data_IF_062730140879
#
_entry.id   IF_062730140879
#
_cell.length_a   1.000
_cell.length_b   1.000
_cell.length_c   1.000
_cell.angle_alpha   90.00
_cell.angle_beta   90.00
_cell.angle_gamma   90.00
#
_symmetry.space_group_name_H-M   'P 1'
#
loop_
_entity.id
_entity.type
_entity.pdbx_description
1 polymer ?
#
# COMPACT_ATOMS: atom_id res chain seq x y z
N UNK A 1 -61.77 61.89 -15.61
CA UNK A 1 -61.09 60.96 -15.23
C UNK A 1 -59.89 60.23 -15.25
N UNK A 2 -59.36 59.50 -14.55
CA UNK A 2 -57.44 59.46 -14.34
C UNK A 2 -57.56 57.97 -14.21
N UNK A 3 -56.62 57.45 -15.49
CA UNK A 3 -56.58 56.01 -15.27
C UNK A 3 -55.28 55.94 -14.91
N UNK A 4 -54.90 54.69 -13.85
CA UNK A 4 -54.01 54.62 -13.24
C UNK A 4 -53.61 53.19 -13.66
N UNK A 5 -52.61 53.64 -13.98
CA UNK A 5 -51.38 52.34 -15.11
C UNK A 5 -50.89 51.29 -13.50
N UNK A 6 -50.91 50.25 -13.40
CA UNK A 6 -50.33 49.87 -12.17
C UNK A 6 -49.17 48.75 -12.73
N UNK A 7 -48.12 49.46 -12.31
CA UNK A 7 -46.74 48.74 -13.62
C UNK A 7 -46.69 47.58 -12.02
N UNK A 8 -46.84 45.95 -12.51
CA UNK A 8 -46.29 44.87 -11.92
C UNK A 8 -44.72 44.66 -11.93
N UNK A 9 -43.61 45.10 -11.30
CA UNK A 9 -42.47 44.51 -11.73
C UNK A 9 -42.43 43.01 -10.91
N UNK A 10 -42.13 42.10 -11.79
CA UNK A 10 -41.99 41.05 -11.89
C UNK A 10 -40.55 40.36 -11.55
N UNK A 11 -39.68 40.93 -10.13
CA UNK A 11 -38.31 40.84 -10.10
C UNK A 11 -38.38 38.81 -10.00
N UNK A 12 -37.44 38.76 -10.60
CA UNK A 12 -36.98 37.32 -10.88
C UNK A 12 -36.15 36.81 -9.63
N UNK A 13 -36.35 36.21 -8.71
CA UNK A 13 -34.86 35.84 -8.44
C UNK A 13 -34.60 34.64 -8.67
N UNK A 14 -33.09 34.67 -9.47
CA UNK A 14 -32.37 33.54 -10.07
C UNK A 14 -31.49 32.71 -8.50
N UNK A 15 -32.68 32.01 -8.34
CA UNK A 15 -31.74 30.80 -7.66
C UNK A 15 -30.82 29.84 -7.92
N UNK A 16 -29.63 30.82 -7.69
CA UNK A 16 -28.26 29.70 -7.78
C UNK A 16 -27.93 28.51 -6.84
N UNK A 17 -28.36 27.55 -7.36
CA UNK A 17 -28.35 26.43 -6.85
C UNK A 17 -26.63 25.96 -6.65
N UNK A 18 -25.90 25.69 -5.86
CA UNK A 18 -24.87 25.29 -5.56
C UNK A 18 -24.64 24.19 -5.39
N UNK A 19 -24.66 23.04 -5.95
CA UNK A 19 -24.56 21.26 -5.94
C UNK A 19 -23.08 21.51 -5.27
N UNK A 20 -23.40 21.14 -3.49
CA UNK A 20 -22.32 20.39 -3.12
C UNK A 20 -22.20 19.33 -3.62
N UNK A 21 -21.11 18.88 -4.21
CA UNK A 21 -20.63 18.27 -4.76
C UNK A 21 -19.79 17.56 -3.69
N UNK A 22 -20.12 16.68 -2.65
CA UNK A 22 -19.10 15.90 -1.24
C UNK A 22 -18.46 15.15 -2.04
N UNK A 23 -16.87 15.12 -1.83
CA UNK A 23 -15.71 14.34 -2.00
C UNK A 23 -16.44 13.13 -1.64
N UNK A 24 -16.57 11.79 -2.45
CA UNK A 24 -17.26 10.95 -2.59
C UNK A 24 -15.46 10.44 -2.01
N UNK A 25 -15.23 10.14 -0.82
CA UNK A 25 -14.23 9.34 0.17
C UNK A 25 -14.29 8.09 -0.51
N UNK A 26 -13.47 8.14 -1.52
CA UNK A 26 -12.87 6.52 -2.27
C UNK A 26 -11.92 5.73 -1.61
N UNK A 27 -11.94 5.37 -0.07
CA UNK A 27 -10.93 4.34 0.55
C UNK A 27 -11.58 3.06 0.09
N UNK A 28 -10.53 2.44 -0.97
CA UNK A 28 -10.70 1.10 -1.51
C UNK A 28 -9.86 0.13 -0.59
N UNK A 29 -10.53 -1.06 -0.57
CA UNK A 29 -9.96 -2.36 0.50
C UNK A 29 -9.60 -3.20 -0.53
N UNK A 30 -7.99 -4.12 -0.27
CA UNK A 30 -7.87 -5.45 -0.91
C UNK A 30 -7.60 -5.72 0.18
N UNK A 31 -7.88 -7.39 0.10
CA UNK A 31 -7.83 -8.46 1.19
C UNK A 31 -6.97 -9.61 0.63
N UNK A 32 -6.69 -9.60 -0.68
CA UNK A 32 -6.09 -10.58 -1.32
C UNK A 32 -4.68 -10.09 -1.64
N UNK A 33 -3.54 -9.20 -1.16
CA UNK A 33 -2.92 -8.67 -1.78
C UNK A 33 -1.68 -9.76 -1.70
N UNK A 34 -0.42 -9.48 -2.74
CA UNK A 34 0.48 -10.71 -2.59
C UNK A 34 1.63 -9.97 -2.42
N UNK A 35 2.75 -10.56 -1.51
CA UNK A 35 3.97 -9.96 -1.19
C UNK A 35 5.05 -10.97 -1.67
N UNK A 36 6.08 -10.91 -1.93
CA UNK A 36 6.89 -12.23 -2.33
C UNK A 36 8.16 -11.43 -1.94
N UNK A 37 8.86 -11.92 -1.10
CA UNK A 37 10.14 -11.42 -1.31
C UNK A 37 11.59 -12.75 -1.65
N UNK A 38 12.44 -12.37 -1.85
CA UNK A 38 13.59 -13.35 -2.77
C UNK A 38 14.83 -12.49 -1.86
N UNK A 39 15.80 -13.64 -1.82
CA UNK A 39 16.79 -13.64 -0.53
C UNK A 39 17.77 -14.32 -2.12
N UNK A 40 19.31 -13.82 -2.38
CA UNK A 40 19.77 -14.13 -3.22
C UNK A 40 21.28 -14.24 -2.44
N UNK A 41 22.14 -15.34 -2.59
CA UNK A 41 23.51 -15.59 -2.08
C UNK A 41 24.04 -16.55 -3.27
N UNK A 42 25.76 -16.40 -3.24
CA UNK A 42 26.13 -17.79 -3.97
C UNK A 42 25.64 -18.76 -3.41
N UNK A 43 25.00 -19.13 -2.21
CA UNK A 43 24.88 -20.52 -1.75
C UNK A 43 23.65 -20.65 -1.98
N UNK A 44 22.66 -20.06 -1.93
CA UNK A 44 21.34 -20.42 -1.43
C UNK A 44 20.64 -19.12 -2.00
N UNK A 45 19.04 -19.33 -2.57
CA UNK A 45 18.34 -18.97 -2.98
C UNK A 45 16.88 -19.19 -2.10
N UNK A 46 16.38 -18.29 -1.31
CA UNK A 46 15.45 -18.05 -1.01
C UNK A 46 14.11 -17.21 -1.03
N UNK A 47 13.31 -17.72 -1.07
CA UNK A 47 11.37 -17.12 -1.90
C UNK A 47 10.73 -17.24 -0.57
N UNK A 48 10.27 -16.62 -0.52
CA UNK A 48 8.22 -16.62 0.26
C UNK A 48 7.07 -15.89 -0.06
N UNK A 49 6.18 -16.45 -0.27
CA UNK A 49 4.94 -15.71 -0.62
C UNK A 49 3.98 -15.41 0.39
N UNK A 50 3.19 -14.47 0.44
CA UNK A 50 2.12 -14.12 1.43
C UNK A 50 0.76 -13.31 0.65
N UNK A 51 -0.03 -14.19 0.46
CA UNK A 51 -1.25 -14.14 -0.12
C UNK A 51 -2.32 -13.61 0.69
N UNK A 52 -2.20 -13.37 2.26
CA UNK A 52 -2.89 -12.74 2.80
C UNK A 52 -2.99 -11.26 3.70
N UNK A 53 -2.15 -10.60 2.42
CA UNK A 53 -1.54 -9.02 2.80
C UNK A 53 -3.25 -7.86 2.27
N UNK A 54 -3.58 -7.26 3.53
CA UNK A 54 -4.84 -6.57 3.79
C UNK A 54 -3.92 -5.00 3.48
N UNK A 55 -4.87 -4.37 2.75
CA UNK A 55 -4.47 -3.03 2.09
C UNK A 55 -5.32 -2.26 1.63
N UNK A 56 -5.35 -0.65 2.34
CA UNK A 56 -6.02 0.03 1.84
C UNK A 56 -5.36 1.39 0.89
N UNK A 57 -6.42 2.14 0.00
CA UNK A 57 -6.01 2.99 -1.29
C UNK A 57 -7.21 4.57 -0.48
N UNK A 58 -6.22 5.49 -0.09
CA UNK A 58 -7.78 6.22 -0.60
C UNK A 58 -7.20 7.34 -1.87
N UNK A 59 -7.90 6.97 -2.63
CA UNK A 59 -7.55 7.74 -3.96
C UNK A 59 -8.14 9.04 -3.94
N UNK A 60 -8.59 9.81 -3.05
CA UNK A 60 -8.62 10.90 -3.10
C UNK A 60 -7.63 11.82 -1.58
N UNK A 61 -6.84 11.26 -1.38
CA UNK A 61 -5.80 11.81 -0.57
C UNK A 61 -4.22 11.10 -0.92
N UNK A 62 -4.48 10.00 -1.66
CA UNK A 62 -3.40 9.10 -1.46
C UNK A 62 -2.60 8.65 -0.61
N UNK A 63 -3.55 8.45 0.65
CA UNK A 63 -2.77 7.65 1.95
C UNK A 63 -3.26 6.15 1.75
N UNK A 64 -1.83 5.34 1.74
CA UNK A 64 -1.46 3.82 1.60
C UNK A 64 -1.48 3.68 3.11
N UNK A 65 -2.15 2.38 3.10
CA UNK A 65 -2.09 1.34 4.35
C UNK A 65 -1.43 -0.34 4.08
N UNK A 66 -0.70 -0.89 4.34
CA UNK A 66 -0.54 -2.30 4.70
C UNK A 66 -0.63 -2.76 5.75
N UNK A 67 -1.41 -3.78 6.10
CA UNK A 67 -1.10 -4.85 7.16
C UNK A 67 -0.62 -6.39 6.39
N UNK A 68 1.10 -6.65 6.76
CA UNK A 68 1.18 -8.03 6.49
C UNK A 68 1.46 -8.74 7.23
N UNK A 69 1.10 -9.65 7.55
CA UNK A 69 0.44 -11.19 9.01
C UNK A 69 1.66 -11.98 8.32
N UNK A 70 2.37 -11.88 9.48
CA UNK A 70 4.17 -12.18 9.50
C UNK A 70 4.37 -14.24 9.26
N UNK A 71 3.34 -14.39 10.09
CA UNK A 71 3.27 -15.93 9.92
C UNK A 71 2.78 -16.73 8.51
N UNK A 72 2.18 -15.48 7.70
CA UNK A 72 1.59 -16.44 6.60
C UNK A 72 2.18 -16.04 5.60
N UNK A 73 3.96 -15.86 5.64
CA UNK A 73 4.67 -16.22 4.59
C UNK A 73 4.71 -17.78 4.36
N UNK A 74 4.27 -18.04 3.38
CA UNK A 74 4.56 -19.51 2.92
C UNK A 74 6.10 -19.95 2.08
N UNK A 75 6.82 -20.83 2.05
CA UNK A 75 8.02 -21.30 1.74
C UNK A 75 8.01 -22.67 1.07
N UNK A 76 8.97 -23.06 0.60
CA UNK A 76 9.34 -24.27 -0.70
C UNK A 76 9.54 -25.35 0.75
N UNK A 77 10.44 -24.96 1.47
CA UNK A 77 10.77 -25.75 2.57
C UNK A 77 10.58 -25.55 3.88
N UNK A 78 9.54 -26.42 4.52
CA UNK A 78 9.16 -26.42 5.77
C UNK A 78 10.40 -25.75 7.08
N UNK A 79 11.00 -26.04 6.96
CA UNK A 79 12.10 -25.66 7.55
C UNK A 79 12.42 -24.37 7.33
N UNK A 80 12.60 -23.85 6.69
CA UNK A 80 13.08 -22.49 6.44
C UNK A 80 12.07 -21.62 6.68
N UNK A 81 10.31 -21.87 6.78
CA UNK A 81 9.37 -21.51 7.61
C UNK A 81 9.52 -21.44 8.81
N UNK A 82 10.24 -22.65 9.27
CA UNK A 82 10.27 -23.02 10.68
C UNK A 82 11.17 -21.72 11.52
N UNK A 83 12.49 -21.76 10.34
CA UNK A 83 13.65 -20.77 11.15
C UNK A 83 12.85 -19.32 11.07
N UNK A 84 12.01 -19.15 9.90
CA UNK A 84 12.01 -17.79 9.82
C UNK A 84 11.13 -17.40 10.63
N UNK A 85 10.26 -18.07 11.20
CA UNK A 85 9.11 -17.72 12.68
C UNK A 85 9.82 -17.79 13.84
N UNK A 86 10.96 -18.50 13.82
CA UNK A 86 11.63 -18.29 15.25
C UNK A 86 11.75 -17.17 15.74
N UNK A 87 11.58 -17.14 17.19
CA UNK A 87 13.01 -16.29 17.82
C UNK A 87 14.30 -16.10 17.82
N UNK A 88 14.81 -16.80 17.06
CA UNK A 88 16.15 -16.73 16.46
C UNK A 88 16.56 -15.87 15.58
N UNK A 89 15.37 -15.14 14.64
CA UNK A 89 15.29 -14.19 13.34
C UNK A 89 13.95 -13.22 13.44
N UNK A 90 12.75 -13.72 12.91
CA UNK A 90 11.61 -12.78 12.69
C UNK A 90 10.90 -13.05 14.47
N UNK A 91 10.61 -13.89 15.31
CA UNK A 91 10.05 -13.73 16.08
C UNK A 91 8.90 -13.73 15.58
N UNK A 92 8.17 -13.85 14.73
CA UNK A 92 6.79 -13.55 14.34
C UNK A 92 5.70 -14.03 14.94
N UNK A 93 5.89 -14.63 16.50
CA UNK A 93 5.03 -14.67 17.61
C UNK A 93 5.08 -13.36 18.02
N UNK A 94 5.74 -12.62 18.66
CA UNK A 94 5.94 -11.54 19.37
C UNK A 94 5.95 -9.86 18.49
N UNK A 95 6.42 -10.22 16.95
CA UNK A 95 5.99 -9.50 16.17
C UNK A 95 5.13 -10.24 14.54
N UNK A 96 4.05 -10.58 15.12
CA UNK A 96 2.65 -11.36 14.03
C UNK A 96 2.28 -10.35 12.79
N UNK A 97 2.83 -8.86 12.84
CA UNK A 97 2.58 -8.18 11.33
C UNK A 97 3.76 -6.80 11.42
N UNK A 98 4.03 -7.03 9.84
CA UNK A 98 4.68 -5.72 9.55
C UNK A 98 3.69 -4.59 8.99
N UNK A 99 3.78 -3.24 9.24
CA UNK A 99 2.72 -2.69 8.35
C UNK A 99 3.77 -1.40 7.96
N UNK A 100 2.41 -0.91 7.05
CA UNK A 100 3.09 0.19 6.29
C UNK A 100 2.35 1.55 6.21
N UNK A 101 2.30 2.56 6.72
CA UNK A 101 1.65 3.57 6.91
C UNK A 101 2.41 4.64 5.56
N UNK A 102 1.88 5.13 4.88
CA UNK A 102 1.88 6.06 3.49
C UNK A 102 1.62 7.05 3.12
N UNK A 103 1.75 8.01 1.65
CA UNK A 103 1.10 8.61 1.08
C UNK A 103 1.83 8.56 -0.56
N UNK A 104 1.33 8.73 -1.01
CA UNK A 104 1.55 9.26 -2.68
C UNK A 104 2.16 10.70 -3.10
N UNK A 105 3.28 10.61 -2.99
CA UNK A 105 3.78 12.74 -2.57
C UNK A 105 3.44 13.01 -3.84
N UNK A 106 3.07 12.42 -5.13
CA UNK A 106 2.85 13.08 -6.48
C UNK A 106 1.41 12.93 -6.79
N UNK A 107 0.45 12.54 -5.99
CA UNK A 107 -1.08 12.06 -6.48
C UNK A 107 -1.22 12.81 -7.81
N UNK A 108 -1.10 14.12 -8.16
CA UNK A 108 -1.16 15.24 -9.66
C UNK A 108 -1.04 13.91 -10.59
N UNK A 109 0.10 13.25 -10.53
CA UNK A 109 0.88 11.86 -11.72
C UNK A 109 -0.04 10.88 -11.89
N UNK A 110 -1.42 10.59 -10.97
CA UNK A 110 -2.18 9.53 -11.42
C UNK A 110 -3.77 10.57 -11.24
N UNK A 111 -4.27 9.85 -12.53
CA UNK A 111 -5.65 9.96 -12.41
C UNK A 111 -6.52 8.60 -12.25
N UNK A 112 -7.13 8.42 -11.27
CA UNK A 112 -7.57 7.07 -10.61
C UNK A 112 -8.95 6.91 -11.66
N UNK A 113 -9.52 7.64 -12.49
CA UNK A 113 -10.93 7.65 -13.52
C UNK A 113 -10.67 7.68 -14.96
N UNK A 114 -9.12 7.31 -15.39
CA UNK A 114 -8.74 7.11 -16.73
C UNK A 114 -8.24 5.52 -16.72
N UNK A 115 -8.33 4.81 -17.34
CA UNK A 115 -7.28 3.91 -17.84
C UNK A 115 -5.76 4.29 -17.97
N UNK A 116 -5.00 3.65 -17.49
CA UNK A 116 -3.70 3.92 -18.05
C UNK A 116 -2.97 3.12 -17.02
N UNK A 117 -1.48 3.56 -16.94
CA UNK A 117 -0.03 2.48 -16.23
C UNK A 117 0.17 4.48 -15.63
N UNK A 118 0.57 4.27 -14.56
CA UNK A 118 1.41 5.68 -13.63
C UNK A 118 2.20 5.15 -12.76
N UNK A 119 3.64 6.33 -12.64
CA UNK A 119 4.23 6.31 -12.05
C UNK A 119 4.04 7.21 -10.86
N UNK A 120 3.91 6.64 -9.57
CA UNK A 120 4.44 7.53 -8.61
C UNK A 120 5.61 6.83 -7.30
N UNK A 121 5.63 8.00 -6.48
CA UNK A 121 6.28 7.55 -5.40
C UNK A 121 5.18 7.85 -4.07
N UNK A 122 5.84 7.08 -3.03
CA UNK A 122 5.11 7.05 -2.28
C UNK A 122 6.13 6.74 -0.84
N UNK A 123 5.73 7.41 0.27
CA UNK A 123 6.53 7.98 1.06
C UNK A 123 5.91 7.59 2.40
N UNK A 124 6.24 7.20 3.39
CA UNK A 124 6.08 6.37 4.52
C UNK A 124 6.42 5.76 6.17
N UNK A 125 5.77 5.45 6.84
CA UNK A 125 6.87 4.75 7.85
C UNK A 125 6.29 2.94 7.95
N UNK A 126 7.81 2.21 7.78
CA UNK A 126 7.28 1.20 7.71
C UNK A 126 7.87 0.23 9.37
N UNK A 127 7.22 0.01 9.94
CA UNK A 127 7.44 -1.30 11.21
C UNK A 127 7.37 -2.69 10.44
N UNK A 128 8.63 -2.79 10.73
CA UNK A 128 9.20 -4.26 10.95
C UNK A 128 9.51 -5.05 11.80
N UNK A 129 9.15 -6.27 12.34
CA UNK A 129 10.45 -6.57 13.67
C UNK A 129 10.25 -5.47 14.41
N UNK A 130 9.17 -4.89 15.19
CA UNK A 130 9.47 -3.82 15.88
C UNK A 130 10.08 -2.81 15.92
N UNK A 131 11.03 -2.48 14.49
CA UNK A 131 11.41 -1.27 14.38
C UNK A 131 10.68 -0.33 13.58
N UNK A 132 10.53 0.58 13.40
CA UNK A 132 10.04 1.71 12.13
C UNK A 132 10.86 2.78 11.63
N UNK A 133 11.00 2.66 10.83
CA UNK A 133 11.66 3.24 9.45
C UNK A 133 11.08 4.10 8.64
N UNK A 134 10.95 5.59 8.49
CA UNK A 134 10.59 6.17 7.15
C UNK A 134 11.14 5.73 5.69
N UNK A 135 10.56 5.35 4.73
CA UNK A 135 10.92 4.85 3.38
C UNK A 135 10.19 5.48 2.40
N UNK A 136 10.65 5.76 1.55
CA UNK A 136 10.27 6.35 0.56
C UNK A 136 10.44 5.18 -1.28
N UNK A 137 9.53 5.14 -1.96
CA UNK A 137 9.83 3.72 -2.99
C UNK A 137 8.85 4.54 -4.26
N UNK A 138 9.33 3.84 -5.53
CA UNK A 138 8.33 3.83 -6.41
C UNK A 138 7.67 2.65 -6.48
N UNK A 139 6.31 2.74 -7.25
CA UNK A 139 5.03 2.38 -7.21
C UNK A 139 4.50 2.33 -8.68
N UNK A 140 4.20 1.14 -9.39
CA UNK A 140 3.55 1.62 -10.35
C UNK A 140 1.97 1.44 -10.30
N UNK A 141 1.06 1.99 -10.24
CA UNK A 141 -0.23 1.97 -10.13
C UNK A 141 -0.92 1.92 -12.13
N UNK A 142 -1.47 0.86 -12.11
CA UNK A 142 -2.37 0.38 -13.07
C UNK A 142 -3.80 0.57 -13.01
N UNK A 143 -5.00 1.46 -13.48
CA UNK A 143 -5.99 1.77 -14.07
C UNK A 143 -6.57 0.57 -14.92
N UNK A 144 -7.81 0.17 -14.89
CA UNK A 144 -8.51 -0.44 -15.89
C UNK A 144 -9.67 -0.67 -15.58
N UNK A 145 -10.82 -0.39 -16.15
CA UNK A 145 -12.00 0.42 -15.66
C UNK A 145 -12.26 0.09 -14.26
N UNK A 146 -13.06 -0.89 -13.67
CA UNK A 146 -13.22 -0.22 -11.99
C UNK A 146 -12.08 -1.39 -11.21
N UNK A 147 -11.20 -1.60 -12.09
CA UNK A 147 -9.98 -2.07 -11.31
C UNK A 147 -8.46 -1.09 -11.08
N UNK A 148 -8.27 -1.32 -10.03
CA UNK A 148 -6.85 -0.55 -9.60
C UNK A 148 -5.70 -1.34 -8.94
N UNK A 149 -4.72 -1.71 -9.34
CA UNK A 149 -3.62 -2.62 -9.76
C UNK A 149 -2.17 -1.63 -8.53
N UNK A 150 -1.66 -1.63 -7.72
CA UNK A 150 -0.70 -1.45 -7.40
C UNK A 150 0.59 -1.93 -7.25
N UNK A 151 1.81 -1.85 -7.65
CA UNK A 151 2.64 -2.92 -7.34
C UNK A 151 3.95 -1.39 -7.13
N UNK A 152 5.09 -2.33 -6.31
CA UNK A 152 6.06 -2.08 -5.59
C UNK A 152 6.92 -2.98 -5.78
N UNK A 153 8.38 -2.39 -5.97
CA UNK A 153 9.71 -3.32 -6.29
C UNK A 153 10.22 -2.37 -5.25
N UNK A 154 11.04 -3.11 -4.15
CA UNK A 154 12.02 -2.31 -3.14
C UNK A 154 13.12 -3.52 -2.66
N UNK A 155 14.29 -3.00 -2.41
CA UNK A 155 15.53 -3.64 -1.40
C UNK A 155 15.09 -3.27 0.04
N UNK A 156 14.95 -4.16 0.50
CA UNK A 156 15.16 -3.98 2.45
C UNK A 156 16.34 -4.82 2.95
N UNK A 157 17.03 -3.77 3.49
CA UNK A 157 18.25 -4.14 4.23
C UNK A 157 17.73 -4.78 5.87
N UNK A 158 18.32 -5.81 5.81
CA UNK A 158 17.61 -6.93 7.09
C UNK A 158 18.05 -6.08 8.59
N UNK A 159 19.40 -5.58 8.08
CA UNK A 159 20.14 -5.02 9.35
C UNK A 159 19.32 -3.75 10.08
N UNK A 160 18.97 -3.03 9.23
CA UNK A 160 17.95 -2.13 9.55
C UNK A 160 16.74 -2.34 10.30
N UNK A 161 16.33 -3.11 10.53
CA UNK A 161 15.01 -4.06 11.28
C UNK A 161 15.70 -4.62 12.17
N UNK A 162 16.83 -4.87 12.25
CA UNK A 162 17.28 -5.71 13.66
C UNK A 162 16.89 -7.27 13.38
N UNK A 163 16.76 -7.23 12.35
CA UNK A 163 16.51 -9.20 11.64
C UNK A 163 17.82 -9.61 10.91
N UNK A 164 18.48 -10.20 12.12
CA UNK A 164 19.34 -10.78 12.21
C UNK A 164 19.01 -12.09 13.16
N UNK A 165 20.28 -14.10 12.69
CA UNK A 165 19.79 -14.47 13.77
C UNK A 165 20.92 -13.77 14.68
N UNK A 166 20.23 -13.86 16.14
CA UNK A 166 20.60 -13.84 17.42
C UNK A 166 21.48 -14.91 17.47
N UNK A 167 22.40 -14.84 18.28
CA UNK A 167 23.68 -15.42 18.86
C UNK A 167 24.12 -16.49 17.95
N UNK A 168 24.16 -15.98 16.90
CA UNK A 168 25.04 -16.91 15.73
C UNK A 168 25.93 -16.27 14.73
N UNK A 169 26.79 -17.04 14.32
CA UNK A 169 27.44 -16.49 12.71
C UNK A 169 26.58 -15.68 11.73
N UNK A 170 26.57 -14.65 11.36
CA UNK A 170 26.14 -14.14 10.60
C UNK A 170 25.29 -15.17 9.69
N UNK A 171 23.99 -15.28 9.00
CA UNK A 171 23.83 -16.96 8.09
C UNK A 171 24.90 -16.51 6.62
N UNK A 172 25.26 -16.99 6.28
CA UNK A 172 25.74 -17.00 4.83
C UNK A 172 24.77 -17.39 3.86
N UNK A 173 23.82 -17.78 4.33
CA UNK A 173 22.72 -18.28 3.18
C UNK A 173 21.24 -17.50 2.99
N UNK A 174 21.68 -15.84 4.02
CA UNK A 174 20.45 -15.12 4.15
C UNK A 174 21.11 -13.81 3.41
N UNK A 175 20.85 -13.15 2.25
CA UNK A 175 21.43 -12.23 1.68
C UNK A 175 21.37 -10.54 2.91
N UNK A 176 22.13 -10.10 2.79
CA UNK A 176 22.02 -8.48 4.06
C UNK A 176 20.86 -7.68 3.49
N UNK A 177 20.92 -7.82 2.33
CA UNK A 177 20.04 -7.06 1.43
C UNK A 177 18.76 -7.89 0.56
N UNK A 178 17.47 -7.47 0.77
CA UNK A 178 16.39 -9.15 0.11
C UNK A 178 15.36 -7.72 -0.95
N UNK A 179 14.92 -8.81 -1.81
CA UNK A 179 14.18 -7.69 -3.05
C UNK A 179 12.79 -8.68 -2.17
N UNK A 180 11.55 -7.18 -2.35
CA UNK A 180 10.57 -7.49 -1.86
C UNK A 180 9.65 -6.97 -2.99
N UNK A 181 8.77 -7.71 -3.71
CA UNK A 181 7.44 -6.94 -4.17
C UNK A 181 6.11 -7.06 -3.73
N UNK A 182 5.36 -6.24 -3.90
CA UNK A 182 3.97 -6.32 -3.47
C UNK A 182 3.23 -6.11 -4.56
N UNK A 183 1.77 -6.56 -4.81
CA UNK A 183 0.73 -6.76 -5.79
C UNK A 183 -0.70 -6.53 -5.22
N UNK A 184 -1.01 -5.54 -4.86
CA UNK A 184 -2.35 -5.07 -4.73
C UNK A 184 -3.19 -5.00 -5.84
N UNK A 185 -4.71 -5.32 -5.45
CA UNK A 185 -5.69 -4.99 -6.19
C UNK A 185 -6.72 -4.48 -5.87
N UNK A 186 -7.59 -3.45 -6.41
CA UNK A 186 -8.74 -2.67 -6.06
C UNK A 186 -9.77 -2.67 -6.98
N UNK A 187 -11.07 -2.70 -6.23
CA UNK A 187 -12.25 -2.26 -7.07
C UNK A 187 -12.73 -1.34 -6.64
N UNK A 188 -12.99 -0.24 -8.05
CA UNK A 188 -13.82 1.30 -7.69
C UNK A 188 -15.39 0.27 -7.32
N UNK A 189 -16.39 0.55 -6.18
CA UNK A 189 -17.26 0.68 -6.17
C UNK A 189 -18.36 1.16 -7.27
N UNK A 190 -19.09 1.14 -7.68
CA UNK A 190 -19.85 1.43 -8.87
C UNK A 190 -20.96 2.86 -7.96
#
# INVERSE_FOLDING_TARGET
>A
MKKLLFTIAISGILAITTAFTSPTVSKLVSKAGHINFFSHTAIEDISADNFKVVSTLNTATGEVVYSVPMQSFEFEKALMQKHYNSKKFLDTKTYPKAKFKGQITNLDAVNFEVDGTYNVTIAGEMNLHGVTKVITETATITVLGNKITVETKMNLTLADYKVAFKGGKPSTNIAKTIEVTSKSEYTKEG
#
